data_IF_230725599995
#
_entry.id   IF_230725599995
#
_cell.length_a   1.000
_cell.length_b   1.000
_cell.length_c   1.000
_cell.angle_alpha   90.00
_cell.angle_beta   90.00
_cell.angle_gamma   90.00
#
_symmetry.space_group_name_H-M   'P 1'
#
loop_
_entity.id
_entity.type
_entity.pdbx_description
1 polymer ?
#
# COMPACT_ATOMS: atom_id res chain seq x y z
N UNK A 1 38.24 -5.26 31.70
CA UNK A 1 36.72 -4.74 31.60
C UNK A 1 35.80 -4.97 30.75
N UNK A 2 35.25 -5.91 30.59
CA UNK A 2 34.51 -6.80 28.98
C UNK A 2 33.73 -5.70 28.78
N UNK A 3 33.79 -5.48 27.26
CA UNK A 3 32.46 -4.44 27.12
C UNK A 3 31.64 -5.46 26.54
N UNK A 4 30.37 -5.68 27.46
CA UNK A 4 28.84 -6.51 27.16
C UNK A 4 28.62 -5.44 25.94
N UNK A 5 28.59 -5.60 24.92
CA UNK A 5 27.77 -5.14 23.89
C UNK A 5 26.77 -5.79 23.52
N UNK A 6 25.72 -6.31 23.39
CA UNK A 6 25.11 -6.88 23.73
C UNK A 6 23.26 -7.26 23.25
N UNK A 7 23.18 -6.55 22.47
CA UNK A 7 21.90 -6.10 22.17
C UNK A 7 21.73 -6.04 20.15
N UNK A 8 22.49 -6.26 20.21
CA UNK A 8 22.54 -6.01 18.14
C UNK A 8 21.38 -7.45 17.52
N UNK A 9 20.13 -6.19 17.70
CA UNK A 9 18.78 -7.12 17.11
C UNK A 9 19.53 -7.47 15.56
N UNK A 10 19.63 -8.14 15.06
CA UNK A 10 19.55 -8.99 13.38
C UNK A 10 17.96 -9.09 13.28
N UNK A 11 17.39 -8.21 12.97
CA UNK A 11 16.27 -8.35 11.94
C UNK A 11 17.09 -9.41 11.11
N UNK A 12 16.23 -10.56 11.31
CA UNK A 12 16.23 -11.68 10.74
C UNK A 12 15.69 -11.50 8.91
N UNK A 13 16.92 -10.98 7.95
CA UNK A 13 16.09 -10.62 6.82
C UNK A 13 15.85 -11.79 6.10
N UNK A 14 15.55 -12.98 6.71
CA UNK A 14 15.27 -14.32 6.17
C UNK A 14 13.56 -14.61 6.32
N UNK A 15 12.96 -13.96 6.85
CA UNK A 15 11.34 -13.57 6.52
C UNK A 15 10.53 -12.82 6.03
N UNK A 16 11.27 -11.84 5.12
CA UNK A 16 10.68 -11.58 4.08
C UNK A 16 10.60 -12.35 3.24
N UNK A 17 9.50 -13.04 2.56
CA UNK A 17 9.32 -13.43 1.29
C UNK A 17 9.03 -12.24 0.75
N UNK A 18 10.64 -11.45 -0.14
CA UNK A 18 10.73 -10.39 -1.13
C UNK A 18 9.84 -10.35 -1.70
N UNK A 19 8.69 -9.00 -1.71
CA UNK A 19 8.04 -8.17 -2.43
C UNK A 19 8.51 -8.25 -3.59
N UNK A 20 9.54 -8.47 -4.25
CA UNK A 20 10.01 -8.72 -5.50
C UNK A 20 9.21 -9.78 -6.42
N UNK A 21 8.26 -10.23 -5.98
CA UNK A 21 7.64 -11.70 -6.46
C UNK A 21 6.30 -11.21 -6.65
N UNK A 22 5.42 -10.05 -6.13
CA UNK A 22 4.54 -9.50 -6.11
C UNK A 22 4.33 -8.77 -7.86
N UNK A 23 3.43 -8.84 -8.09
CA UNK A 23 3.57 -8.46 -9.34
C UNK A 23 2.81 -6.48 -9.23
N UNK A 24 3.77 -5.82 -8.99
CA UNK A 24 3.61 -4.12 -8.47
C UNK A 24 2.75 -3.37 -10.08
N UNK A 25 2.60 -4.12 -11.12
CA UNK A 25 2.10 -3.53 -12.13
C UNK A 25 0.22 -3.27 -11.86
N UNK A 26 -0.15 -4.00 -11.03
CA UNK A 26 -1.72 -4.05 -10.56
C UNK A 26 -1.78 -2.69 -9.86
N UNK A 27 -1.08 -2.62 -9.46
CA UNK A 27 -1.12 -1.24 -7.93
C UNK A 27 -0.75 -0.05 -9.05
N UNK A 28 0.21 -0.11 -9.51
CA UNK A 28 0.59 1.09 -10.67
C UNK A 28 -0.44 1.59 -11.41
N UNK A 29 -1.21 0.45 -11.77
CA UNK A 29 -2.19 0.72 -12.86
C UNK A 29 -3.54 1.37 -12.35
N UNK A 30 -3.81 1.27 -10.75
CA UNK A 30 -4.90 1.69 -10.63
C UNK A 30 -4.58 3.39 -9.91
N UNK A 31 -3.55 3.11 -9.02
CA UNK A 31 -2.62 4.37 -9.17
C UNK A 31 -2.80 5.34 -10.02
N UNK A 32 -2.46 5.05 -11.15
CA UNK A 32 -2.58 5.74 -12.41
C UNK A 32 -3.77 6.46 -13.19
N UNK A 33 -4.53 5.06 -12.56
CA UNK A 33 -6.54 5.64 -12.89
C UNK A 33 -7.02 6.36 -12.14
N UNK A 34 -6.30 5.92 -10.54
CA UNK A 34 -7.34 6.87 -9.92
C UNK A 34 -6.71 8.91 -9.64
N UNK A 35 -4.90 8.90 -10.37
CA UNK A 35 -4.68 10.36 -10.68
C UNK A 35 -5.70 11.02 -11.71
N UNK A 36 -6.00 10.09 -13.03
CA UNK A 36 -6.55 10.52 -13.95
C UNK A 36 -7.93 10.93 -13.76
N UNK A 37 -9.00 10.25 -12.60
CA UNK A 37 -9.86 10.62 -12.20
C UNK A 37 -9.97 11.40 -11.39
N UNK A 38 -8.93 11.69 -10.46
CA UNK A 38 -8.88 12.69 -9.39
C UNK A 38 -8.59 14.25 -10.55
N UNK A 39 -7.98 14.30 -11.41
CA UNK A 39 -7.92 15.19 -12.44
C UNK A 39 -9.38 15.58 -13.31
N UNK A 40 -10.11 14.41 -13.46
CA UNK A 40 -11.51 14.54 -14.02
C UNK A 40 -12.34 15.74 -13.10
N UNK A 41 -12.41 14.85 -12.17
CA UNK A 41 -12.75 15.43 -10.82
C UNK A 41 -13.01 16.85 -11.04
N UNK A 42 -11.97 17.09 -10.54
CA UNK A 42 -11.23 18.39 -10.59
C UNK A 42 -11.95 19.22 -12.15
N UNK A 43 -11.93 18.99 -13.00
CA UNK A 43 -12.28 19.39 -14.05
C UNK A 43 -13.85 19.46 -13.90
N UNK A 44 -14.38 18.97 -13.33
CA UNK A 44 -15.91 18.97 -13.11
C UNK A 44 -16.89 18.10 -13.33
N UNK A 45 -15.87 16.18 -14.28
CA UNK A 45 -16.78 15.36 -14.55
C UNK A 45 -16.78 14.92 -13.20
N UNK A 46 -18.39 13.98 -13.47
CA UNK A 46 -18.88 13.46 -12.31
C UNK A 46 -18.46 11.90 -12.85
N UNK A 47 -17.29 11.54 -11.67
CA UNK A 47 -16.74 10.28 -11.43
C UNK A 47 -16.58 9.86 -10.15
N UNK A 48 -17.09 10.29 -9.39
CA UNK A 48 -17.76 9.82 -8.17
C UNK A 48 -17.74 7.84 -8.00
N UNK A 49 -18.37 7.17 -8.91
CA UNK A 49 -18.54 6.03 -8.48
C UNK A 49 -17.58 5.27 -9.43
N UNK A 50 -16.80 5.93 -10.78
CA UNK A 50 -15.24 4.98 -10.76
C UNK A 50 -14.16 5.41 -10.23
N UNK A 51 -14.22 6.44 -9.37
CA UNK A 51 -13.46 6.45 -7.68
C UNK A 51 -13.33 5.71 -7.25
N UNK A 52 -14.74 5.80 -6.73
CA UNK A 52 -15.04 4.31 -5.31
C UNK A 52 -14.75 3.35 -5.69
N UNK A 53 -14.83 2.72 -6.80
CA UNK A 53 -14.71 1.70 -7.85
C UNK A 53 -12.81 1.42 -7.58
N UNK A 54 -11.91 2.39 -8.24
CA UNK A 54 -10.80 2.72 -8.02
C UNK A 54 -10.07 2.11 -6.77
N UNK A 55 -10.18 3.06 -6.31
CA UNK A 55 -10.28 2.31 -4.37
C UNK A 55 -10.46 1.31 -3.81
N UNK A 56 -11.63 1.26 -4.38
CA UNK A 56 -11.66 -0.82 -3.65
C UNK A 56 -10.50 -1.23 -3.93
N UNK A 57 -10.37 -1.16 -5.23
CA UNK A 57 -9.77 -1.64 -6.01
C UNK A 57 -8.20 -2.01 -5.42
N UNK A 58 -7.92 -0.56 -5.57
CA UNK A 58 -6.78 -0.66 -4.42
C UNK A 58 -5.79 -1.06 -3.22
N UNK A 59 -7.55 -1.10 -2.64
CA UNK A 59 -7.83 -1.89 -1.22
C UNK A 59 -7.31 -3.12 -1.41
N UNK A 60 -7.66 -3.67 -2.35
CA UNK A 60 -7.29 -5.45 -2.52
C UNK A 60 -6.49 -5.20 -3.14
N UNK A 61 -5.72 -4.40 -3.88
CA UNK A 61 -4.13 -5.00 -3.87
C UNK A 61 -3.29 -4.54 -2.83
N UNK A 62 -3.68 -3.89 -1.86
CA UNK A 62 -2.67 -3.38 -0.93
C UNK A 62 -3.22 -4.59 -0.07
N UNK A 63 -4.28 -5.17 0.23
CA UNK A 63 -4.14 -6.46 1.25
C UNK A 63 -3.62 -7.67 0.26
N UNK A 64 -3.57 -8.00 -0.88
CA UNK A 64 -3.00 -8.52 -1.29
C UNK A 64 -1.38 -8.46 -1.31
N UNK A 65 -0.88 -7.41 -1.54
CA UNK A 65 1.11 -7.14 -1.40
C UNK A 65 1.41 -7.40 0.13
N UNK A 66 0.09 -6.73 0.93
CA UNK A 66 0.67 -7.03 2.72
C UNK A 66 0.50 -8.85 2.79
N UNK A 67 -0.45 -9.57 2.16
CA UNK A 67 0.05 -10.95 2.53
C UNK A 67 1.09 -11.86 1.50
N UNK A 68 1.40 -11.32 0.52
CA UNK A 68 3.04 -11.33 0.30
C UNK A 68 3.98 -10.62 0.36
N UNK A 69 4.13 -10.27 1.36
CA UNK A 69 5.21 -9.48 2.69
C UNK A 69 5.36 -8.07 2.23
N UNK A 70 4.85 -7.71 1.38
CA UNK A 70 4.91 -6.04 0.98
C UNK A 70 4.89 -5.56 2.24
N UNK A 71 5.96 -4.35 2.84
CA UNK A 71 6.28 -3.57 3.82
C UNK A 71 5.27 -1.90 3.62
N UNK A 72 4.65 -1.91 4.67
CA UNK A 72 4.13 -0.48 4.48
C UNK A 72 4.85 0.26 3.85
N UNK A 73 5.98 0.85 4.17
CA UNK A 73 7.06 1.90 3.33
C UNK A 73 6.84 1.59 1.80
N UNK A 74 6.93 0.47 1.41
CA UNK A 74 6.67 -0.10 -0.17
C UNK A 74 5.73 0.39 -0.72
N UNK A 75 4.31 0.23 -0.10
CA UNK A 75 3.49 0.24 -0.42
C UNK A 75 2.85 1.96 -0.41
N UNK A 76 4.17 2.49 0.59
CA UNK A 76 3.81 4.15 0.48
C UNK A 76 4.15 4.82 -0.30
N UNK A 77 5.47 4.31 -1.19
CA UNK A 77 6.23 4.84 -2.11
C UNK A 77 5.88 4.64 -2.95
N UNK A 78 4.53 3.23 -3.49
CA UNK A 78 4.20 2.87 -4.90
C UNK A 78 2.87 3.77 -4.67
N UNK A 79 2.04 4.15 -3.46
CA UNK A 79 0.23 4.28 -4.06
C UNK A 79 0.64 5.43 -3.37
N UNK A 80 1.84 6.23 -2.85
CA UNK A 80 1.49 7.74 -1.99
C UNK A 80 0.30 8.17 -1.23
N UNK A 81 -0.20 6.66 -0.72
CA UNK A 81 -0.78 6.26 0.65
C UNK A 81 -0.25 6.74 1.87
N UNK A 82 -1.27 7.48 2.70
CA UNK A 82 -0.62 7.77 4.12
C UNK A 82 -0.04 6.47 4.63
N UNK A 83 1.28 6.30 5.47
CA UNK A 83 1.77 5.22 6.46
C UNK A 83 0.21 4.84 7.29
N UNK A 84 0.10 5.52 7.92
CA UNK A 84 -1.78 5.68 8.35
C UNK A 84 -2.79 4.61 7.52
N UNK A 85 -2.95 5.17 6.91
CA UNK A 85 -4.18 4.94 6.10
C UNK A 85 -3.77 3.43 5.90
N UNK A 86 -2.39 3.32 5.52
CA UNK A 86 -2.08 1.69 4.98
C UNK A 86 -2.36 1.02 5.64
N UNK A 87 -1.86 0.99 7.25
CA UNK A 87 -2.18 0.68 8.17
C UNK A 87 -3.29 0.59 8.61
N UNK A 88 -4.29 1.38 8.40
CA UNK A 88 -5.34 0.97 8.63
C UNK A 88 -6.24 0.05 7.56
N UNK A 89 -5.56 0.07 5.88
CA UNK A 89 -6.45 -1.19 5.03
C UNK A 89 -5.71 -2.53 5.59
N UNK A 90 -3.94 -2.60 6.57
CA UNK A 90 -3.57 -3.67 6.56
C UNK A 90 -4.85 -4.36 8.21
N UNK A 91 -4.99 -3.56 9.18
CA UNK A 91 -5.81 -3.70 9.63
C UNK A 91 -7.25 -3.97 9.99
N UNK A 92 -8.16 -3.28 8.60
CA UNK A 92 -9.73 -3.12 8.42
C UNK A 92 -9.92 -3.75 7.56
N UNK A 93 -8.81 -3.86 6.28
CA UNK A 93 -9.24 -4.28 4.87
C UNK A 93 -9.41 -2.89 4.66
N UNK A 94 -9.96 -1.79 4.67
CA UNK A 94 -10.43 -0.45 4.01
C UNK A 94 -9.32 0.30 4.18
N UNK A 95 -9.81 1.63 3.46
CA UNK A 95 -9.38 2.83 4.16
C UNK A 95 -10.42 4.23 4.24
N UNK A 96 -11.52 3.80 4.65
CA UNK A 96 -12.20 4.56 4.87
C UNK A 96 -13.68 3.67 5.03
N UNK A 97 -13.92 4.34 6.56
CA UNK A 97 -15.52 4.05 7.28
C UNK A 97 -16.55 4.20 6.28
N UNK A 98 -17.20 3.35 5.98
CA UNK A 98 -18.75 3.72 5.15
C UNK A 98 -19.98 3.99 6.49
#
# INVERSE_FOLDING_TARGET
>A
MSSMSDWQIEFDDARNPRASDYDWAQIDSVVQRLSLLQRQAREGAEVSEELQDSVAELERHIGAALEHGASLPELGERTMVSQRDLARVRDTGRLYER
#
